data_IF_317920852937
#
_entry.id   IF_317920852937
#
_cell.length_a   1.000
_cell.length_b   1.000
_cell.length_c   1.000
_cell.angle_alpha   90.00
_cell.angle_beta   90.00
_cell.angle_gamma   90.00
#
_symmetry.space_group_name_H-M   'P 1'
#
loop_
_entity.id
_entity.type
_entity.pdbx_description
1 polymer ?
#
# COMPACT_ATOMS: atom_id res chain seq x y z
N UNK A 1 -21.01 -36.00 15.75
CA UNK A 1 -20.13 -35.07 14.76
C UNK A 1 -18.96 -34.75 15.39
N UNK A 2 -18.27 -35.34 16.07
CA UNK A 2 -17.01 -34.80 16.48
C UNK A 2 -15.88 -35.83 16.24
N UNK A 3 -16.21 -37.22 15.67
CA UNK A 3 -15.20 -38.46 14.98
C UNK A 3 -14.34 -37.54 13.99
N UNK A 4 -15.03 -37.02 13.23
CA UNK A 4 -14.48 -36.45 11.45
C UNK A 4 -13.71 -35.63 11.46
N UNK A 5 -13.37 -34.88 12.73
CA UNK A 5 -12.58 -33.84 12.76
C UNK A 5 -11.43 -33.81 12.91
N UNK A 6 -10.95 -35.13 14.32
CA UNK A 6 -9.72 -35.76 14.22
C UNK A 6 -9.21 -36.56 13.15
N UNK A 7 -9.91 -37.11 12.16
CA UNK A 7 -9.81 -37.95 11.11
C UNK A 7 -8.88 -37.18 9.94
N UNK A 8 -9.81 -36.05 9.82
CA UNK A 8 -9.22 -34.92 9.14
C UNK A 8 -7.40 -34.15 9.34
N UNK A 9 -8.08 -33.92 10.51
CA UNK A 9 -6.36 -33.72 11.35
C UNK A 9 -5.11 -34.64 10.76
N UNK A 10 -5.30 -35.75 11.16
CA UNK A 10 -4.58 -36.81 10.92
C UNK A 10 -4.10 -37.14 9.24
N UNK A 11 -5.02 -36.84 8.56
CA UNK A 11 -4.87 -37.05 7.04
C UNK A 11 -3.89 -35.71 6.84
N UNK A 12 -4.34 -34.47 7.20
CA UNK A 12 -3.19 -33.75 6.86
C UNK A 12 -2.17 -33.63 7.73
N UNK A 13 -1.83 -34.27 8.42
CA UNK A 13 -0.38 -34.46 9.34
C UNK A 13 0.11 -35.34 8.56
N UNK A 14 -0.56 -36.31 8.05
CA UNK A 14 0.52 -37.29 7.43
C UNK A 14 0.81 -36.58 5.78
N UNK A 15 -0.02 -35.73 5.34
CA UNK A 15 0.61 -35.32 3.78
C UNK A 15 2.25 -34.31 4.20
N UNK A 16 2.25 -33.92 5.11
CA UNK A 16 3.16 -32.71 5.62
C UNK A 16 4.55 -33.39 6.45
N UNK A 17 4.53 -34.64 6.74
CA UNK A 17 5.28 -36.04 7.12
C UNK A 17 5.66 -36.43 5.99
N UNK A 18 5.42 -36.34 4.77
CA UNK A 18 6.06 -36.56 3.79
C UNK A 18 7.54 -36.30 3.65
N UNK A 19 8.60 -36.60 4.04
CA UNK A 19 9.76 -35.58 4.21
C UNK A 19 10.45 -35.61 2.53
N UNK A 20 11.19 -35.05 2.07
CA UNK A 20 11.60 -35.13 0.78
C UNK A 20 11.83 -36.19 0.66
N UNK A 21 11.03 -37.76 -0.30
CA UNK A 21 12.09 -38.91 -0.85
C UNK A 21 13.52 -38.42 -1.46
N UNK A 22 14.10 -39.17 -0.85
CA UNK A 22 15.33 -38.93 -0.93
C UNK A 22 16.04 -38.76 -2.60
N UNK A 23 15.93 -38.41 -3.60
CA UNK A 23 15.98 -37.97 -4.55
C UNK A 23 17.49 -37.75 -4.76
N UNK A 24 18.37 -38.82 -3.75
CA UNK A 24 19.84 -38.49 -3.68
C UNK A 24 20.69 -38.75 -4.23
N UNK A 25 20.35 -39.69 -5.34
CA UNK A 25 21.55 -40.43 -6.44
C UNK A 25 20.86 -40.22 -8.15
N UNK A 26 20.18 -38.97 -8.36
CA UNK A 26 20.14 -39.07 -9.40
C UNK A 26 21.22 -37.90 -10.30
N UNK A 27 21.96 -38.75 -11.37
CA UNK A 27 23.28 -37.95 -11.60
C UNK A 27 22.96 -36.73 -12.57
N UNK A 28 21.30 -36.77 -13.28
CA UNK A 28 20.91 -35.86 -14.50
C UNK A 28 20.76 -34.67 -13.76
N UNK A 29 20.76 -34.43 -12.16
CA UNK A 29 20.43 -33.43 -10.92
C UNK A 29 21.26 -32.42 -11.43
N UNK A 30 22.90 -32.82 -11.83
CA UNK A 30 23.26 -32.10 -10.83
C UNK A 30 24.12 -31.63 -12.17
N UNK A 31 24.46 -30.27 -12.61
CA UNK A 31 25.90 -30.11 -13.74
C UNK A 31 27.15 -29.89 -13.30
N UNK A 32 28.12 -31.51 -13.05
CA UNK A 32 29.27 -31.48 -12.67
C UNK A 32 30.65 -29.90 -14.01
N UNK A 33 31.32 -29.07 -13.55
CA UNK A 33 32.33 -28.81 -14.39
C UNK A 33 33.68 -29.43 -14.31
N UNK A 34 34.24 -29.89 -15.23
CA UNK A 34 35.48 -30.32 -15.69
C UNK A 34 36.73 -29.01 -15.17
N UNK A 35 37.56 -29.72 -14.18
CA UNK A 35 38.56 -28.49 -13.55
C UNK A 35 39.84 -29.38 -14.43
N UNK A 36 40.41 -28.39 -15.66
CA UNK A 36 41.66 -28.32 -15.81
C UNK A 36 42.64 -29.11 -15.46
N UNK A 37 42.70 -28.08 -14.26
CA UNK A 37 43.93 -28.22 -13.60
C UNK A 37 43.72 -28.63 -11.92
N UNK A 38 44.32 -29.48 -11.48
CA UNK A 38 43.65 -29.96 -10.07
C UNK A 38 44.81 -29.25 -9.18
N UNK A 39 44.44 -28.20 -8.72
CA UNK A 39 45.83 -27.46 -6.96
C UNK A 39 44.65 -27.69 -5.62
N UNK A 40 45.71 -28.73 -5.06
CA UNK A 40 45.93 -28.94 -3.61
C UNK A 40 45.14 -27.83 -2.95
N UNK A 41 44.14 -28.31 -2.24
CA UNK A 41 43.33 -26.99 -1.14
C UNK A 41 42.57 -26.34 -1.80
N UNK A 42 42.79 -25.53 -3.19
CA UNK A 42 41.49 -25.12 -3.91
C UNK A 42 40.00 -25.55 -3.97
N UNK A 43 39.43 -25.25 -2.90
CA UNK A 43 37.37 -25.09 -3.35
C UNK A 43 37.40 -24.16 -4.25
N UNK A 44 36.63 -24.65 -5.39
CA UNK A 44 36.11 -23.46 -6.58
C UNK A 44 34.42 -23.96 -6.25
N UNK A 45 33.56 -22.37 -5.72
CA UNK A 45 32.31 -22.00 -5.38
C UNK A 45 31.61 -23.24 -6.56
N UNK A 46 32.03 -23.11 -7.63
CA UNK A 46 31.80 -23.41 -9.23
C UNK A 46 31.46 -25.30 -9.59
N UNK A 47 31.82 -25.75 -9.12
CA UNK A 47 32.40 -27.12 -9.60
C UNK A 47 31.26 -27.79 -9.75
N UNK A 48 30.09 -27.79 -8.96
CA UNK A 48 28.66 -28.50 -9.08
C UNK A 48 27.89 -27.33 -8.82
N UNK A 49 26.44 -27.54 -9.97
CA UNK A 49 25.27 -26.28 -10.09
C UNK A 49 24.03 -27.20 -10.23
N UNK A 50 23.30 -27.04 -9.63
CA UNK A 50 22.12 -27.92 -9.44
C UNK A 50 21.16 -27.12 -11.10
N UNK A 51 21.10 -27.32 -12.13
CA UNK A 51 20.43 -26.63 -12.96
C UNK A 51 18.72 -26.59 -13.06
N UNK A 52 17.93 -27.57 -12.68
CA UNK A 52 16.25 -28.05 -12.41
C UNK A 52 16.16 -26.81 -11.13
N UNK A 53 16.88 -27.40 -10.03
CA UNK A 53 16.68 -25.66 -8.95
C UNK A 53 16.69 -24.47 -9.17
N UNK A 54 17.59 -24.36 -10.51
CA UNK A 54 17.81 -22.95 -10.67
C UNK A 54 16.32 -22.30 -11.74
N UNK A 55 16.21 -23.02 -12.73
CA UNK A 55 15.21 -23.02 -13.62
C UNK A 55 13.90 -23.31 -12.93
N UNK A 56 13.67 -23.61 -11.86
CA UNK A 56 12.24 -23.59 -11.52
C UNK A 56 12.09 -22.87 -10.57
N UNK A 57 13.17 -21.75 -9.76
CA UNK A 57 12.87 -20.80 -9.14
C UNK A 57 12.88 -19.62 -9.96
N UNK A 58 13.41 -19.62 -11.38
CA UNK A 58 13.62 -18.54 -12.13
C UNK A 58 11.82 -18.82 -12.81
N UNK A 59 11.08 -19.64 -13.17
CA UNK A 59 10.01 -19.84 -12.80
C UNK A 59 9.00 -19.55 -12.34
N UNK A 60 9.50 -19.68 -10.92
CA UNK A 60 8.20 -19.23 -9.57
C UNK A 60 8.61 -17.71 -9.79
N UNK A 61 10.15 -17.08 -10.19
CA UNK A 61 9.66 -15.37 -10.17
C UNK A 61 8.92 -14.99 -11.17
N UNK A 62 9.09 -15.51 -12.49
CA UNK A 62 8.60 -15.18 -13.44
C UNK A 62 6.68 -15.52 -12.84
N UNK A 63 6.53 -16.02 -12.38
CA UNK A 63 4.83 -16.60 -11.89
C UNK A 63 4.92 -15.21 -11.22
N UNK A 64 5.27 -14.79 -10.49
CA UNK A 64 5.17 -13.83 -9.03
C UNK A 64 5.12 -12.70 -9.55
N UNK A 65 6.43 -11.77 -10.44
CA UNK A 65 6.47 -10.82 -11.26
C UNK A 65 5.41 -10.60 -12.21
N UNK A 66 5.91 -10.90 -13.43
CA UNK A 66 5.74 -11.13 -15.08
C UNK A 66 3.92 -11.48 -15.01
N UNK A 67 3.43 -12.57 -15.00
CA UNK A 67 2.44 -12.84 -14.21
C UNK A 67 1.66 -12.09 -13.56
N UNK A 68 1.85 -11.31 -12.34
CA UNK A 68 1.18 -10.22 -11.93
C UNK A 68 0.64 -9.32 -12.65
N UNK A 69 1.96 -8.57 -13.40
CA UNK A 69 1.77 -7.77 -14.58
C UNK A 69 0.95 -8.17 -15.50
N UNK A 70 0.97 -8.71 -16.19
CA UNK A 70 0.40 -9.33 -17.80
C UNK A 70 -1.19 -9.53 -16.66
N UNK A 71 -1.82 -10.39 -15.67
CA UNK A 71 -2.92 -10.35 -14.75
C UNK A 71 -3.55 -8.90 -14.78
N UNK A 72 -3.07 -7.91 -14.21
CA UNK A 72 -3.30 -6.13 -14.48
C UNK A 72 -2.91 -5.16 -15.43
N UNK A 73 -2.70 -5.90 -16.59
CA UNK A 73 -2.47 -4.83 -17.85
C UNK A 73 -3.62 -3.95 -17.82
N UNK A 74 -5.15 -4.61 -18.19
CA UNK A 74 -6.13 -4.42 -18.93
C UNK A 74 -6.87 -3.89 -17.72
N UNK A 75 -6.20 -3.69 -16.55
CA UNK A 75 -6.79 -3.28 -14.93
C UNK A 75 -6.58 -1.95 -14.57
N UNK A 76 -7.86 -0.88 -14.74
CA UNK A 76 -7.29 0.36 -14.40
C UNK A 76 -7.44 0.81 -12.84
N UNK A 77 -7.78 -0.05 -11.97
CA UNK A 77 -7.72 -0.30 -10.46
C UNK A 77 -6.74 -0.55 -9.96
N UNK A 78 -5.77 0.07 -8.90
CA UNK A 78 -4.46 -0.03 -8.13
C UNK A 78 -5.32 -0.30 -6.87
N UNK A 79 -4.78 -1.31 -5.53
CA UNK A 79 -5.22 -0.93 -4.83
C UNK A 79 -3.71 -0.61 -3.76
N UNK A 80 -4.02 0.72 -3.02
CA UNK A 80 -2.50 0.98 -2.37
C UNK A 80 -3.23 0.90 -0.62
N UNK A 81 -2.11 0.19 0.26
CA UNK A 81 -2.59 0.30 1.34
C UNK A 81 -1.77 1.01 1.76
N UNK A 82 -2.41 1.81 2.96
CA UNK A 82 -2.38 3.24 3.51
C UNK A 82 -2.05 2.97 4.82
N UNK A 83 -2.32 1.89 5.53
CA UNK A 83 -2.52 1.78 6.85
C UNK A 83 -0.95 2.35 7.16
N UNK A 84 -1.02 2.36 8.24
CA UNK A 84 -0.17 2.91 9.42
C UNK A 84 0.92 2.07 9.39
N UNK A 85 2.28 2.13 9.03
CA UNK A 85 3.67 0.75 10.04
C UNK A 85 3.00 -0.19 9.05
N UNK A 86 2.40 -0.76 7.84
CA UNK A 86 2.75 -2.26 7.32
C UNK A 86 3.35 -2.61 7.10
N UNK A 87 4.31 -1.70 6.07
CA UNK A 87 5.60 -2.15 5.11
C UNK A 87 6.65 -1.75 6.19
N UNK A 88 6.44 -1.37 7.89
CA UNK A 88 7.77 -1.26 8.62
C UNK A 88 7.86 -1.86 9.66
N UNK A 89 9.34 -2.94 9.11
CA UNK A 89 9.46 -3.85 10.24
C UNK A 89 10.25 -3.77 11.82
N UNK A 90 10.39 -2.31 12.07
CA UNK A 90 10.68 -2.19 12.99
C UNK A 90 10.02 -1.20 13.98
N UNK A 91 8.85 -1.72 13.75
CA UNK A 91 7.39 -1.15 14.92
C UNK A 91 6.89 -2.28 15.12
N UNK A 92 6.74 -2.20 16.51
CA UNK A 92 6.20 -3.83 17.21
C UNK A 92 4.81 -3.76 16.96
N UNK A 93 3.96 -4.87 16.86
CA UNK A 93 2.80 -5.22 16.58
C UNK A 93 1.49 -4.23 17.70
N UNK A 94 2.09 -3.64 18.56
CA UNK A 94 1.24 -3.36 19.83
C UNK A 94 1.39 -1.54 19.26
N UNK A 95 2.67 -0.99 19.03
CA UNK A 95 2.79 0.29 18.50
C UNK A 95 1.98 0.42 17.20
N UNK A 96 1.73 -0.29 16.18
CA UNK A 96 1.17 -0.33 14.70
C UNK A 96 -0.21 -0.45 14.90
N UNK A 97 -0.83 -0.78 16.12
CA UNK A 97 -2.28 -0.82 16.34
C UNK A 97 -2.75 0.30 17.45
N UNK A 98 -1.49 0.90 17.80
CA UNK A 98 -1.92 2.12 19.32
C UNK A 98 -1.95 3.34 17.93
N UNK A 99 -0.94 3.52 17.40
CA UNK A 99 -1.20 3.99 15.88
C UNK A 99 -2.13 4.20 14.74
N UNK A 100 -2.68 3.08 14.61
CA UNK A 100 -3.83 3.44 13.67
C UNK A 100 -4.98 3.47 14.76
N UNK A 101 -5.34 2.98 16.04
CA UNK A 101 -6.40 3.79 16.88
C UNK A 101 -6.50 4.99 16.85
N UNK A 102 -5.31 5.77 17.12
CA UNK A 102 -5.17 6.96 17.37
C UNK A 102 -5.44 7.89 15.92
N UNK A 103 -4.74 7.95 14.70
CA UNK A 103 -5.13 8.07 13.63
C UNK A 103 -6.34 7.99 12.96
N UNK A 104 -7.23 6.68 14.03
CA UNK A 104 -8.74 6.55 13.26
C UNK A 104 -9.90 7.67 14.31
N UNK A 105 -8.87 7.86 15.49
CA UNK A 105 -9.78 8.80 16.75
C UNK A 105 -9.45 10.05 15.82
N UNK A 106 -8.45 10.91 15.81
CA UNK A 106 -8.41 11.97 14.70
C UNK A 106 -8.80 12.16 13.79
N UNK A 107 -9.05 11.15 12.67
CA UNK A 107 -9.36 11.45 11.20
C UNK A 107 -11.14 11.34 12.28
N UNK A 108 -11.96 10.64 13.16
CA UNK A 108 -13.02 10.53 13.43
C UNK A 108 -13.74 12.10 13.94
N UNK A 109 -12.73 12.45 14.95
CA UNK A 109 -12.63 13.58 15.90
C UNK A 109 -12.14 15.19 14.92
N UNK A 110 -12.06 15.08 13.52
CA UNK A 110 -11.44 16.13 12.54
C UNK A 110 -13.13 16.32 11.85
N UNK A 111 -13.42 15.01 11.57
CA UNK A 111 -14.76 15.17 10.76
C UNK A 111 -16.26 15.59 11.35
N UNK A 112 -16.26 14.70 12.85
CA UNK A 112 -17.28 15.13 13.21
C UNK A 112 -16.89 16.48 14.38
N UNK A 113 -15.93 17.25 14.43
CA UNK A 113 -15.98 18.13 14.69
C UNK A 113 -16.11 19.45 14.00
N UNK A 114 -15.88 19.25 12.68
CA UNK A 114 -16.94 20.64 11.83
C UNK A 114 -18.47 20.34 12.33
N UNK A 115 -19.09 19.93 12.82
CA UNK A 115 -20.35 20.25 12.95
C UNK A 115 -20.98 20.02 14.70
N UNK A 116 -19.54 20.32 15.80
CA UNK A 116 -19.65 20.45 17.13
C UNK A 116 -19.71 22.38 16.92
N UNK A 117 -20.51 22.84 16.77
CA UNK A 117 -20.39 24.25 16.70
C UNK A 117 -20.97 24.91 18.86
N UNK A 118 -20.64 23.57 19.55
CA UNK A 118 -21.06 24.43 20.75
C UNK A 118 -20.08 25.54 21.33
N UNK A 119 -18.54 25.07 20.79
CA UNK A 119 -17.57 26.77 21.14
C UNK A 119 -17.72 27.32 20.16
N UNK A 120 -18.62 27.58 19.02
CA UNK A 120 -18.32 28.83 18.49
C UNK A 120 -19.61 29.43 18.49
N UNK A 121 -19.97 30.78 18.95
CA UNK A 121 -20.81 31.87 19.13
C UNK A 121 -21.56 32.33 17.77
N UNK A 122 -22.65 31.84 18.13
CA UNK A 122 -23.74 31.91 16.57
C UNK A 122 -23.85 33.49 16.30
N UNK A 123 -23.19 33.96 15.57
CA UNK A 123 -23.23 35.86 15.23
C UNK A 123 -24.05 36.10 13.97
N UNK A 124 -25.19 36.68 13.96
CA UNK A 124 -25.77 37.72 13.03
C UNK A 124 -25.42 38.74 12.56
N UNK A 125 -24.91 39.51 11.97
CA UNK A 125 -24.33 41.00 11.76
C UNK A 125 -23.85 41.43 12.90
N UNK A 126 -22.78 39.99 13.54
CA UNK A 126 -22.10 40.79 14.91
C UNK A 126 -22.61 40.48 16.03
N UNK A 127 -23.70 40.37 16.35
CA UNK A 127 -24.78 40.28 17.28
C UNK A 127 -24.43 38.50 17.91
N UNK A 128 -24.80 38.11 18.85
CA UNK A 128 -24.55 36.67 19.50
C UNK A 128 -26.03 36.13 19.23
N UNK A 129 -26.52 35.57 18.71
CA UNK A 129 -27.66 34.73 18.44
C UNK A 129 -28.00 33.92 19.46
N UNK A 130 -27.26 33.18 20.63
CA UNK A 130 -27.97 33.09 21.80
C UNK A 130 -28.47 33.99 23.07
N UNK A 131 -28.53 35.45 22.86
CA UNK A 131 -28.71 36.47 23.94
C UNK A 131 -30.20 37.28 23.26
N UNK A 132 -30.41 36.88 21.68
CA UNK A 132 -31.97 37.86 21.58
C UNK A 132 -33.00 36.42 22.26
N UNK A 133 -33.52 37.19 23.06
CA UNK A 133 -34.68 36.93 23.75
C UNK A 133 -36.65 37.39 22.71
N UNK A 134 -36.14 38.39 21.95
CA UNK A 134 -36.94 38.70 20.92
C UNK A 134 -36.45 38.65 19.15
N UNK A 135 -36.76 37.88 18.48
CA UNK A 135 -36.94 38.04 17.09
C UNK A 135 -37.59 39.10 16.72
N UNK A 136 -36.74 39.97 16.78
CA UNK A 136 -37.20 41.52 16.13
C UNK A 136 -37.26 41.23 14.48
N UNK A 137 -38.37 40.97 14.05
CA UNK A 137 -38.89 40.84 12.80
C UNK A 137 -38.28 41.93 11.67
N UNK A 138 -36.84 41.80 10.83
CA UNK A 138 -36.33 42.24 10.43
C UNK A 138 -36.44 42.32 9.01
N UNK A 139 -37.94 43.23 8.77
CA UNK A 139 -38.28 43.65 7.28
C UNK A 139 -37.54 43.76 5.88
N UNK A 140 -36.94 42.61 5.71
CA UNK A 140 -36.44 42.65 4.32
C UNK A 140 -37.02 43.66 3.14
N UNK A 141 -36.62 44.82 2.88
CA UNK A 141 -36.73 44.97 1.36
C UNK A 141 -37.09 44.64 0.75
N UNK A 142 -37.77 43.81 -0.12
CA UNK A 142 -37.86 43.05 -1.28
C UNK A 142 -37.63 44.42 -2.55
N UNK A 143 -36.18 44.57 -2.93
CA UNK A 143 -36.20 45.31 -4.03
C UNK A 143 -35.19 44.28 -5.19
N UNK A 144 -35.94 43.45 -6.20
CA UNK A 144 -35.35 42.77 -7.22
C UNK A 144 -34.86 43.68 -7.90
N UNK A 145 -33.34 43.11 -8.15
CA UNK A 145 -32.93 43.22 -9.87
C UNK A 145 -32.42 42.52 -9.98
N UNK A 146 -32.32 41.63 -10.71
CA UNK A 146 -31.98 40.75 -11.59
C UNK A 146 -30.68 41.53 -12.33
N UNK A 147 -29.87 41.00 -12.65
CA UNK A 147 -28.51 41.33 -13.80
C UNK A 147 -27.74 39.81 -13.44
N UNK A 148 -27.78 38.97 -14.50
CA UNK A 148 -27.24 37.34 -14.97
C UNK A 148 -25.55 38.27 -14.79
N UNK A 149 -25.05 37.68 -13.55
CA UNK A 149 -23.22 37.99 -13.83
C UNK A 149 -22.94 36.41 -14.35
N UNK A 150 -22.66 36.48 -15.80
CA UNK A 150 -21.53 35.40 -16.96
C UNK A 150 -20.44 34.79 -15.30
N UNK A 151 -20.16 33.51 -15.33
CA UNK A 151 -19.52 32.91 -14.75
C UNK A 151 -17.93 32.60 -15.74
N UNK A 152 -17.05 33.11 -16.23
CA UNK A 152 -16.16 32.73 -16.85
C UNK A 152 -15.74 31.16 -15.73
N UNK A 153 -15.58 30.29 -16.75
CA UNK A 153 -14.60 29.06 -16.17
C UNK A 153 -13.25 29.15 -16.01
N UNK A 154 -12.67 29.64 -14.65
CA UNK A 154 -11.54 30.11 -14.37
C UNK A 154 -10.77 28.39 -14.22
N UNK A 155 -10.30 28.26 -15.25
CA UNK A 155 -9.10 27.07 -14.92
C UNK A 155 -8.08 27.15 -13.65
N UNK A 156 -8.07 25.63 -13.09
CA UNK A 156 -7.80 25.78 -11.96
C UNK A 156 -5.70 25.83 -12.31
N UNK A 157 -5.12 26.54 -12.06
CA UNK A 157 -3.74 26.79 -12.55
C UNK A 157 -3.12 25.92 -11.09
N UNK A 158 -2.85 24.41 -11.28
CA UNK A 158 -2.24 23.75 -11.33
C UNK A 158 -0.40 24.21 -10.54
N UNK A 159 -0.22 24.35 -9.37
CA UNK A 159 0.98 24.68 -8.66
C UNK A 159 2.05 24.12 -9.62
N UNK A 160 2.78 25.40 -10.84
CA UNK A 160 3.72 25.02 -11.12
C UNK A 160 5.53 24.32 -10.56
N UNK A 161 5.25 24.71 -8.96
CA UNK A 161 5.66 24.03 -8.19
C UNK A 161 6.65 22.59 -8.04
N UNK A 162 5.76 22.03 -8.50
CA UNK A 162 5.51 20.59 -8.63
C UNK A 162 6.45 20.19 -9.97
N UNK A 163 6.23 20.57 -11.34
CA UNK A 163 7.11 20.37 -12.32
C UNK A 163 8.86 20.75 -12.25
N UNK A 164 9.10 21.72 -11.71
CA UNK A 164 10.29 22.19 -11.44
C UNK A 164 11.39 21.22 -10.76
N UNK A 165 10.95 20.33 -9.62
CA UNK A 165 11.94 19.16 -9.07
C UNK A 165 12.24 17.62 -9.75
N UNK A 166 11.20 17.87 -10.54
CA UNK A 166 11.22 16.48 -11.30
C UNK A 166 11.98 16.61 -12.64
N UNK A 167 12.12 18.01 -13.31
CA UNK A 167 12.98 17.96 -14.60
C UNK A 167 14.23 17.98 -13.72
N UNK A 168 15.03 18.53 -12.94
CA UNK A 168 16.53 18.55 -12.38
C UNK A 168 16.70 16.75 -12.32
N UNK A 169 16.23 15.80 -11.33
CA UNK A 169 16.37 14.55 -11.30
C UNK A 169 17.10 13.71 -12.85
N UNK A 170 16.49 14.12 -13.90
CA UNK A 170 16.43 13.55 -15.19
C UNK A 170 17.94 14.04 -15.76
N UNK A 171 18.16 14.81 -15.63
CA UNK A 171 19.50 15.44 -16.71
C UNK A 171 20.99 15.55 -15.96
N UNK A 172 20.69 15.07 -14.73
CA UNK A 172 22.28 14.38 -13.41
C UNK A 172 22.51 13.24 -13.59
N UNK A 173 22.14 12.52 -13.96
CA UNK A 173 21.98 10.78 -14.36
C UNK A 173 23.19 10.10 -15.08
N UNK A 174 24.34 10.59 -15.58
CA UNK A 174 25.34 9.99 -16.21
C UNK A 174 26.87 10.75 -15.85
N UNK A 175 27.61 9.91 -15.24
CA UNK A 175 29.26 10.09 -15.42
C UNK A 175 29.58 10.90 -14.09
N UNK A 176 29.66 9.77 -12.99
CA UNK A 176 30.98 8.98 -12.67
C UNK A 176 30.39 7.60 -11.77
#
# INVERSE_FOLDING_TARGET
>A
MVKSKKAAQKLARKSTRAGPKDVKNNPFEIHTNKRKHDILGRKLKNDRGLPGISRSKAIKKRQKTLLVEYKQKNKANMFIDRRFGEYDEKMSLEEKMMKRFTMEKKHHHERQGKYRLEDEELTHLGQSLGEIDKFEDVHLSDDDDDDDVDKEDGGKTYNMKIMVLMTFFVVFGTNC
#
